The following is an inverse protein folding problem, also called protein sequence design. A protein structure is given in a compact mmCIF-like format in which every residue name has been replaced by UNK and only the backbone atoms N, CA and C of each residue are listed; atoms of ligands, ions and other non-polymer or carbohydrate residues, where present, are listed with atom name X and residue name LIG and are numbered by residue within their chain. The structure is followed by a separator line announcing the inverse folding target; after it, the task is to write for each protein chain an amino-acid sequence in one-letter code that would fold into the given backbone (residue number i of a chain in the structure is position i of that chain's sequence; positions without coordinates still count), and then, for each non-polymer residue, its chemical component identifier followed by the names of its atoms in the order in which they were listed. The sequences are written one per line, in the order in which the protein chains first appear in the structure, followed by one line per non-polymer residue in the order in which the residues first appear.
data_IF_244576141440
#
_entry.id   IF_244576141440
#
_cell.length_a   1.000
_cell.length_b   1.000
_cell.length_c   1.000
_cell.angle_alpha   90.00
_cell.angle_beta   90.00
_cell.angle_gamma   90.00
#
_symmetry.space_group_name_H-M   'P 1'
#
loop_
_entity.id
_entity.type
_entity.pdbx_description
1 polymer ?
#
# COMPACT_ATOMS: atom_id res chain seq x y z
N UNK A 1 -12.17 -18.95 0.05
CA UNK A 1 -11.98 -17.88 0.77
C UNK A 1 -10.64 -17.06 -0.09
N UNK A 2 -10.49 -16.39 0.10
CA UNK A 2 -10.11 -15.15 -0.97
C UNK A 2 -9.12 -14.58 -0.97
N UNK A 3 -7.66 -14.81 -1.09
CA UNK A 3 -6.59 -14.00 -0.46
C UNK A 3 -6.07 -13.18 -1.25
N UNK A 4 -5.76 -11.70 -1.02
CA UNK A 4 -5.14 -10.95 -1.91
C UNK A 4 -3.83 -10.27 -1.23
N UNK A 5 -2.68 -10.12 -1.55
CA UNK A 5 -1.75 -9.45 -1.20
C UNK A 5 -1.15 -8.87 -2.01
N UNK A 6 -0.19 -7.30 -1.45
CA UNK A 6 0.33 -6.46 -1.83
C UNK A 6 1.43 -5.91 -1.00
N UNK A 7 2.71 -5.70 -1.74
CA UNK A 7 3.67 -4.73 -0.99
C UNK A 7 3.03 -3.57 -0.46
N UNK A 8 3.53 -3.41 0.47
CA UNK A 8 3.02 -2.47 1.67
C UNK A 8 3.88 -0.82 0.79
N UNK A 9 2.59 -0.17 0.56
CA UNK A 9 2.48 1.78 -0.56
C UNK A 9 2.54 2.41 0.49
N UNK A 10 3.05 3.28 0.35
CA UNK A 10 2.90 4.78 1.19
C UNK A 10 1.82 5.24 0.26
N UNK A 11 0.94 5.79 1.48
CA UNK A 11 -0.57 6.19 1.33
C UNK A 11 -1.27 6.12 -0.46
N UNK A 12 -1.32 4.29 -0.46
CA UNK A 12 -1.65 4.01 -1.44
C UNK A 12 -3.15 4.87 -2.24
N UNK A 13 -3.17 4.11 -3.19
CA UNK A 13 -4.35 5.29 -4.42
C UNK A 13 -5.79 4.07 -4.25
N UNK A 14 -6.74 4.58 -4.34
CA UNK A 14 -8.17 3.35 -4.10
C UNK A 14 -8.32 2.23 -5.08
N UNK A 15 -6.92 1.84 -6.27
CA UNK A 15 -6.95 0.48 -6.35
C UNK A 15 -6.65 -0.69 -5.39
N UNK A 16 -5.35 0.46 -4.78
CA UNK A 16 -5.30 -0.75 -3.43
C UNK A 16 -6.24 -1.41 -2.35
N UNK A 17 -6.96 -0.57 -2.41
CA UNK A 17 -8.16 -1.01 -1.38
C UNK A 17 -9.43 -1.17 -2.06
N UNK A 18 -9.52 -1.50 -3.32
CA UNK A 18 -10.60 -1.80 -3.89
C UNK A 18 -9.84 -3.46 -3.77
N UNK A 19 -8.84 -3.59 -4.30
CA UNK A 19 -8.00 -5.05 -3.98
C UNK A 19 -7.82 -5.47 -2.70
N UNK A 20 -8.09 -5.02 -1.74
CA UNK A 20 -8.26 -4.91 -0.06
C UNK A 20 -10.16 -5.93 0.00
N UNK A 21 -10.90 -4.56 -0.50
CA UNK A 21 -12.26 -4.49 -0.20
C UNK A 21 -13.00 -6.17 -0.88
N UNK A 22 -11.91 -6.73 -1.71
CA UNK A 22 -12.24 -7.99 -2.36
C UNK A 22 -12.19 -9.11 -2.24
N UNK A 23 -11.38 -8.96 -1.42
CA UNK A 23 -10.72 -10.30 -0.10
C UNK A 23 -11.18 -10.53 0.79
N UNK A 24 -11.40 -11.80 1.16
CA UNK A 24 -11.36 -12.50 2.48
C UNK A 24 -10.50 -11.81 3.27
N UNK A 25 -9.46 -12.17 3.16
CA UNK A 25 -8.18 -11.68 4.17
C UNK A 25 -7.33 -10.77 3.08
N UNK A 26 -6.52 -10.23 3.92
CA UNK A 26 -5.27 -9.69 2.88
C UNK A 26 -4.19 -9.57 3.18
N UNK A 27 -2.92 -10.01 2.87
CA UNK A 27 -1.66 -10.16 3.07
C UNK A 27 -0.86 -8.74 3.18
N UNK A 28 -0.74 -8.10 3.64
CA UNK A 28 0.43 -6.96 3.50
C UNK A 28 2.35 -8.07 3.11
N UNK A 29 3.08 -7.92 2.30
CA UNK A 29 4.01 -9.03 1.38
C UNK A 29 5.36 -7.83 2.11
N UNK A 30 5.20 -7.61 3.09
CA UNK A 30 6.76 -6.58 3.86
C UNK A 30 7.85 -8.01 3.83
N UNK A 31 8.18 -9.18 3.43
CA UNK A 31 9.49 -9.59 3.57
C UNK A 31 9.82 -9.70 1.87
N UNK A 32 9.40 -8.89 1.09
CA UNK A 32 10.28 -8.96 -0.50
C UNK A 32 11.57 -7.85 -0.48
N UNK A 33 12.03 -8.34 -1.46
CA UNK A 33 12.92 -7.23 -1.62
C UNK A 33 12.39 -5.53 -2.12
N UNK A 34 12.64 -4.66 -1.12
CA UNK A 34 12.32 -2.99 -1.48
C UNK A 34 12.47 -2.72 -3.02
N UNK A 35 11.47 -2.24 -3.32
CA UNK A 35 11.44 -1.90 -4.99
C UNK A 35 11.83 -0.48 -4.95
N UNK A 36 12.80 0.32 -5.62
CA UNK A 36 13.45 1.59 -5.53
C UNK A 36 12.40 2.19 -6.78
N UNK A 37 12.06 3.75 -6.35
CA UNK A 37 11.53 4.43 -7.29
C UNK A 37 10.18 4.00 -7.42
N UNK A 38 9.54 3.07 -6.71
CA UNK A 38 8.41 2.75 -6.50
C UNK A 38 7.46 3.49 -5.54
N UNK A 39 5.84 3.11 -5.36
CA UNK A 39 5.05 3.79 -4.75
C UNK A 39 5.39 3.49 -3.22
N UNK A 40 6.42 2.74 -2.67
CA UNK A 40 6.77 1.98 -1.66
C UNK A 40 7.04 3.29 -0.70
N UNK A 41 8.07 4.36 -0.98
CA UNK A 41 8.54 5.23 -0.13
C UNK A 41 7.93 6.45 -0.92
N UNK A 42 7.03 6.62 -1.88
CA UNK A 42 6.29 8.07 -2.33
C UNK A 42 5.14 7.82 -3.14
N UNK A 43 4.56 8.65 -3.17
CA UNK A 43 3.38 8.83 -4.06
C UNK A 43 2.91 9.94 -4.10
N UNK A 44 1.40 10.57 -5.01
CA UNK A 44 1.16 11.24 -5.38
C UNK A 44 -0.36 12.05 -4.30
N UNK A 45 -0.63 13.24 -4.08
CA UNK A 45 -1.52 14.09 -3.62
C UNK A 45 -1.94 15.03 -4.90
N UNK A 46 -3.37 15.14 -4.65
CA UNK A 46 -3.92 16.43 -5.27
C UNK A 46 -4.04 18.15 -4.52
N UNK A 47 -3.39 18.80 -5.67
CA UNK A 47 -2.96 20.23 -4.94
C UNK A 47 -3.31 21.20 -6.44
N UNK A 48 -3.43 22.26 -5.64
CA UNK A 48 -4.18 23.18 -6.41
C UNK A 48 -3.64 23.50 -8.24
N UNK A 49 -2.59 23.50 -7.95
CA UNK A 49 -1.59 23.39 -9.64
C UNK A 49 -1.54 21.92 -9.95
N UNK A 50 -2.05 20.70 -9.42
CA UNK A 50 -2.02 19.18 -10.11
C UNK A 50 -1.75 18.49 -9.32
N UNK A 51 -0.47 17.77 -9.19
CA UNK A 51 -0.44 16.75 -8.58
C UNK A 51 1.02 16.82 -7.79
N UNK A 52 1.20 16.74 -6.59
CA UNK A 52 2.28 16.45 -6.05
C UNK A 52 2.85 15.56 -5.48
N UNK A 53 4.03 15.39 -5.85
CA UNK A 53 4.80 13.96 -5.32
C UNK A 53 5.37 13.64 -3.56
N UNK A 54 4.77 12.94 -2.46
CA UNK A 54 5.73 12.77 -1.49
C UNK A 54 6.35 12.09 -1.58
N UNK A 55 6.89 12.26 -0.76
CA UNK A 55 8.44 11.25 -0.59
C UNK A 55 8.36 11.21 1.00
N UNK A 56 9.31 9.74 1.11
CA UNK A 56 9.71 9.10 2.46
C UNK A 56 11.24 8.94 2.17
N UNK A 57 12.34 9.66 2.35
CA UNK A 57 13.49 9.66 2.21
C UNK A 57 13.81 7.61 3.28
N UNK A 58 14.56 7.65 2.61
CA UNK A 58 15.06 6.28 2.96
C UNK A 58 16.69 6.05 3.36
N UNK A 59 17.29 5.23 3.92
CA UNK A 59 19.09 4.99 3.45
C UNK A 59 18.89 4.40 2.35
N UNK A 60 19.54 4.71 1.68
CA UNK A 60 20.39 4.21 0.42
C UNK A 60 21.72 3.33 0.37
N UNK A 61 22.37 3.53 1.43
CA UNK A 61 24.14 3.29 1.66
C UNK A 61 23.70 1.61 1.75
N UNK A 62 23.81 0.65 1.38
CA UNK A 62 24.14 -0.61 1.62
C UNK A 62 22.80 -1.39 1.93
N UNK A 63 21.92 -1.00 1.35
CA UNK A 63 20.20 -1.31 1.77
C UNK A 63 19.51 -1.85 0.18
N UNK A 64 20.45 -1.81 -0.38
CA UNK A 64 19.74 -1.96 -1.62
C UNK A 64 19.06 -3.96 -2.34
N UNK A 65 19.69 -4.37 -1.60
CA UNK A 65 18.86 -5.84 -1.23
C UNK A 65 18.43 -6.26 0.08
N UNK A 66 17.89 -5.40 0.42
CA UNK A 66 17.18 -5.78 1.76
C UNK A 66 15.65 -5.81 1.67
N UNK A 67 14.91 -7.04 2.11
CA UNK A 67 13.51 -6.80 2.41
C UNK A 67 12.85 -5.74 2.86
N UNK A 68 11.67 -5.26 2.31
CA UNK A 68 10.71 -4.13 3.02
C UNK A 68 11.18 -3.24 4.18
N UNK A 69 10.72 -4.82 4.84
CA UNK A 69 10.22 -4.96 6.62
C UNK A 69 11.73 -4.44 7.23
N UNK A 70 13.33 -4.18 6.49
CA UNK A 70 13.89 -3.86 7.13
C UNK A 70 14.52 -2.55 6.66
N UNK A 71 13.74 -1.94 6.05
CA UNK A 71 13.97 -0.24 5.21
C UNK A 71 14.19 0.39 6.30
N UNK A 72 14.96 1.51 6.28
CA UNK A 72 15.38 2.60 7.77
C UNK A 72 15.16 3.64 6.59
N UNK A 73 14.29 4.48 7.51
CA UNK A 73 13.88 5.93 6.85
C UNK A 73 15.05 6.78 7.15
N UNK A 74 15.40 7.67 6.39
CA UNK A 74 16.47 8.92 6.94
C UNK A 74 16.10 9.86 7.21
N UNK A 75 15.97 9.85 8.95
CA UNK A 75 15.09 11.05 9.86
C UNK A 75 16.55 12.11 9.86
N UNK A 76 17.30 11.94 9.35
CA UNK A 76 18.20 13.26 9.15
C UNK A 76 17.68 14.48 8.94
N UNK A 77 16.47 13.63 7.49
CA UNK A 77 15.94 14.78 6.78
C UNK A 77 14.54 14.99 7.59
N UNK A 78 13.70 16.39 7.51
CA UNK A 78 12.56 16.63 8.11
C UNK A 78 11.11 16.07 7.40
N UNK A 79 11.27 15.58 6.14
CA UNK A 79 10.36 14.93 5.79
C UNK A 79 8.71 14.60 5.91
N UNK A 80 9.14 14.11 7.32
CA UNK A 80 7.12 13.96 8.14
C UNK A 80 7.06 15.42 7.96
N UNK A 81 7.47 16.59 8.92
CA UNK A 81 6.91 17.82 8.54
C UNK A 81 6.48 18.28 7.08
N UNK A 82 7.80 18.28 6.20
CA UNK A 82 7.36 18.55 4.92
C UNK A 82 6.24 17.96 4.27
N UNK A 83 5.83 16.79 4.55
CA UNK A 83 5.03 15.55 3.82
C UNK A 83 3.47 16.30 4.70
N UNK A 84 3.38 16.23 5.62
CA UNK A 84 2.23 17.07 6.52
C UNK A 84 2.06 18.06 6.39
N UNK A 85 3.32 19.22 5.68
CA UNK A 85 2.38 20.48 5.52
C UNK A 85 2.35 20.55 4.08
N UNK A 86 2.23 19.56 2.93
CA UNK A 86 2.00 19.36 1.58
C UNK A 86 0.32 18.76 1.85
N UNK A 87 0.18 17.72 2.75
CA UNK A 87 -0.82 17.19 2.78
C UNK A 87 -2.35 18.51 3.35
N UNK A 88 -1.53 18.78 4.65
CA UNK A 88 -2.23 20.41 5.18
C UNK A 88 -2.97 21.32 4.46
N UNK A 89 -1.69 21.93 3.36
CA UNK A 89 -2.27 23.02 2.30
C UNK A 89 -3.43 22.10 1.13
N UNK A 90 -2.81 21.33 0.99
CA UNK A 90 -3.78 20.35 -0.35
C UNK A 90 -5.34 20.58 0.55
N UNK A 91 -5.65 20.17 1.53
CA UNK A 91 -6.93 19.47 2.24
C UNK A 91 -7.48 20.32 3.56
N UNK A 92 -6.73 20.94 4.00
CA UNK A 92 -7.15 22.07 5.07
C UNK A 92 -8.71 22.47 4.84
N UNK A 93 -9.05 22.56 3.81
CA UNK A 93 -10.63 23.47 3.54
C UNK A 93 -11.54 22.34 2.37
N UNK A 94 -11.18 20.98 3.01
CA UNK A 94 -11.85 20.00 2.52
C UNK A 94 -12.70 19.79 2.87
N UNK A 95 -14.16 19.30 2.64
CA UNK A 95 -15.18 18.80 4.06
C UNK A 95 -15.14 18.24 4.64
N UNK A 96 -14.44 17.39 4.91
CA UNK A 96 -14.09 16.07 5.93
C UNK A 96 -12.97 16.51 6.63
N UNK A 97 -11.82 17.40 6.01
CA UNK A 97 -10.66 17.63 6.84
C UNK A 97 -10.87 17.44 8.45
N UNK A 98 -11.54 17.91 8.68
CA UNK A 98 -11.98 18.01 10.62
C UNK A 98 -11.91 16.75 11.19
N UNK A 99 -12.44 15.84 10.39
CA UNK A 99 -12.42 14.16 10.84
C UNK A 99 -11.36 13.80 10.34
N UNK A 100 -10.80 13.91 9.41
CA UNK A 100 -9.61 12.82 9.20
C UNK A 100 -8.10 13.41 9.56
N UNK A 101 -8.43 15.08 9.10
CA UNK A 101 -6.95 15.31 9.19
C UNK A 101 -6.16 15.29 10.58
N UNK A 102 -6.79 15.05 11.97
CA UNK A 102 -6.13 15.14 13.02
C UNK A 102 -5.35 13.66 13.13
N UNK A 103 -6.50 12.56 13.05
CA UNK A 103 -5.93 11.71 12.69
C UNK A 103 -4.76 11.49 11.69
N UNK A 104 -4.69 11.92 10.82
CA UNK A 104 -3.37 12.00 10.19
C UNK A 104 -2.34 12.39 10.03
N UNK A 105 -2.45 13.76 11.07
CA UNK A 105 -1.42 14.90 11.65
C UNK A 105 -0.88 13.77 13.13
N UNK A 106 -1.70 12.88 13.59
CA UNK A 106 -0.70 12.32 14.63
C UNK A 106 0.10 11.20 14.12
N UNK A 107 -0.39 10.62 12.79
CA UNK A 107 1.02 9.70 12.19
C UNK A 107 2.11 10.64 12.12
N UNK A 108 2.10 11.74 11.41
CA UNK A 108 3.09 12.26 11.16
C UNK A 108 4.22 13.19 12.06
N UNK A 109 3.18 13.22 13.29
CA UNK A 109 3.91 13.62 14.47
C UNK A 109 4.86 12.40 15.23
N UNK A 110 4.15 11.29 14.75
CA UNK A 110 5.29 10.25 15.13
C UNK A 110 6.83 10.27 14.66
N UNK A 111 7.48 9.67 15.62
CA UNK A 111 8.70 8.80 15.19
C UNK A 111 8.50 8.11 14.50
N UNK A 112 9.27 7.98 13.22
CA UNK A 112 9.37 6.67 12.64
C UNK A 112 10.79 5.74 12.02
N UNK A 113 11.15 4.99 12.39
CA UNK A 113 12.39 4.22 11.88
C UNK A 113 12.30 3.38 10.87
N UNK A 114 11.05 2.66 10.67
CA UNK A 114 11.25 1.60 9.32
C UNK A 114 10.17 1.89 8.85
N UNK A 115 10.36 2.29 7.73
CA UNK A 115 9.27 2.31 5.99
C UNK A 115 8.09 1.87 6.47
N UNK A 116 7.93 0.27 6.70
CA UNK A 116 7.68 -0.50 6.74
C UNK A 116 6.37 -0.62 7.84
N UNK A 117 6.77 0.09 9.26
CA UNK A 117 6.03 0.38 10.39
C UNK A 117 4.96 1.63 10.00
N UNK A 118 5.60 2.55 9.10
CA UNK A 118 4.91 3.99 8.68
C UNK A 118 3.45 3.59 7.47
N UNK A 119 4.11 2.49 6.89
CA UNK A 119 3.13 2.35 5.59
C UNK A 119 2.30 1.67 6.25
N UNK A 120 2.31 0.39 6.65
CA UNK A 120 1.22 -0.30 7.67
C UNK A 120 0.26 0.19 8.25
N UNK A 121 0.63 1.65 8.95
CA UNK A 121 -0.18 2.04 10.44
C UNK A 121 -1.14 3.23 9.51
N UNK A 122 -0.53 3.92 8.23
CA UNK A 122 -1.07 4.24 6.99
C UNK A 122 -2.25 3.50 6.10
N UNK A 123 -2.13 2.35 5.99
CA UNK A 123 -2.96 1.39 4.76
C UNK A 123 -3.67 1.01 6.24
N UNK A 124 -3.51 0.78 7.41
CA UNK A 124 -4.38 0.65 8.66
C UNK A 124 -5.92 1.32 8.71
N UNK A 125 -5.28 3.10 9.14
CA UNK A 125 -6.15 3.76 8.92
C UNK A 125 -6.81 4.28 7.57
N UNK A 126 -6.80 4.04 6.92
CA UNK A 126 -6.90 4.31 5.34
C UNK A 126 -8.22 3.20 5.22
N UNK A 127 -8.01 1.89 5.75
CA UNK A 127 -8.91 1.01 5.71
C UNK A 127 -10.33 1.03 6.90
N UNK A 128 -9.98 1.55 7.98
CA UNK A 128 -10.81 2.26 9.05
C UNK A 128 -11.57 3.68 8.50
N UNK A 129 -10.96 4.85 7.63
CA UNK A 129 -11.30 5.26 6.84
C UNK A 129 -12.72 4.73 6.10
N UNK A 130 -12.04 4.03 5.13
CA UNK A 130 -13.05 3.06 3.85
C UNK A 130 -14.04 2.86 4.42
N UNK A 131 -13.92 1.97 5.87
CA UNK A 131 -14.84 0.91 6.51
C UNK A 131 -14.86 -0.83 5.87
N UNK A 132 -13.19 -0.97 5.79
CA UNK A 132 -12.80 -2.02 5.23
C UNK A 132 -12.21 -2.92 6.74
N UNK A 133 -13.03 -3.68 7.01
CA UNK A 133 -13.20 -4.52 8.26
C UNK A 133 -12.76 -5.78 7.46
N UNK A 134 -11.46 -5.96 6.60
CA UNK A 134 -10.57 -7.09 6.15
C UNK A 134 -9.53 -7.22 7.14
N UNK A 135 -9.53 -8.89 7.92
CA UNK A 135 -8.46 -9.66 8.12
C UNK A 135 -7.02 -9.42 7.46
N UNK A 136 -6.34 -8.27 8.37
CA UNK A 136 -5.12 -8.33 7.52
C UNK A 136 -3.51 -9.10 8.25
N UNK A 137 -2.77 -9.99 7.57
CA UNK A 137 -1.75 -10.22 8.05
C UNK A 137 -0.26 -9.38 7.42
N UNK A 138 0.91 -9.80 7.65
CA UNK A 138 2.18 -9.59 7.63
C UNK A 138 2.59 -10.71 6.81
N UNK A 139 3.26 -10.94 5.68
CA UNK A 139 4.13 -12.10 5.39
C UNK A 139 5.18 -12.85 6.07
N UNK A 140 5.69 -11.32 6.62
CA UNK A 140 7.60 -11.95 8.06
C UNK A 140 6.54 -12.92 9.18
N UNK A 141 5.34 -12.12 9.35
CA UNK A 141 4.92 -13.06 10.67
C UNK A 141 4.60 -14.97 10.07
N UNK A 142 4.60 -15.14 9.03
CA UNK A 142 3.90 -16.39 8.20
C UNK A 142 5.16 -17.08 7.24
N UNK A 143 6.54 -16.82 7.46
CA UNK A 143 7.54 -17.19 7.22
C UNK A 143 7.46 -18.11 5.83
N UNK A 144 7.24 -17.33 4.92
CA UNK A 144 6.46 -17.14 3.22
C UNK A 144 8.18 -17.24 2.74
N UNK A 145 8.28 -17.97 2.02
CA UNK A 145 9.55 -18.49 1.03
C UNK A 145 9.10 -18.41 -0.38
N UNK A 146 10.06 -18.51 -0.92
CA UNK A 146 10.07 -18.75 -2.61
C UNK A 146 9.72 -17.15 -3.44
N UNK A 147 9.17 -17.32 -4.55
CA UNK A 147 9.01 -15.94 -5.75
C UNK A 147 8.23 -16.27 -6.33
N UNK A 148 7.78 -15.53 -6.74
CA UNK A 148 6.31 -15.00 -8.13
C UNK A 148 5.28 -15.83 -7.53
N UNK A 149 5.16 -17.06 -8.19
CA UNK A 149 3.78 -17.57 -8.12
C UNK A 149 4.12 -18.73 -6.83
N UNK A 150 5.12 -19.53 -6.85
CA UNK A 150 5.55 -20.20 -5.60
C UNK A 150 5.14 -19.27 -4.27
N UNK A 151 5.32 -18.07 -4.19
CA UNK A 151 5.30 -17.55 -3.30
C UNK A 151 3.60 -16.91 -2.86
N UNK A 152 3.06 -16.92 -4.09
CA UNK A 152 1.44 -16.54 -3.88
C UNK A 152 0.81 -18.02 -3.12
N UNK A 153 1.42 -19.67 -3.62
CA UNK A 153 0.75 -20.84 -3.15
C UNK A 153 1.09 -20.60 -1.67
N UNK A 154 2.43 -20.10 -1.15
CA UNK A 154 2.86 -20.40 0.08
C UNK A 154 1.78 -19.17 1.10
N UNK A 155 1.56 -18.50 0.70
CA UNK A 155 0.64 -17.36 1.34
C UNK A 155 -0.73 -17.66 0.98
N UNK A 156 -1.35 -18.47 0.08
CA UNK A 156 -2.32 -19.36 0.21
C UNK A 156 -2.46 -20.48 1.17
N UNK A 157 -1.51 -21.46 1.30
CA UNK A 157 -1.53 -22.48 1.89
C UNK A 157 -0.84 -21.38 3.47
N UNK A 158 -0.52 -20.84 3.98
CA UNK A 158 -0.03 -20.06 5.60
C UNK A 158 -1.53 -19.60 5.88
N UNK A 159 -2.50 -18.85 5.30
CA UNK A 159 -3.81 -18.62 5.70
C UNK A 159 -5.21 -19.56 5.59
N UNK A 160 -5.13 -20.88 4.83
CA UNK A 160 -5.57 -21.71 4.46
C UNK A 160 -6.64 -21.14 2.98
N UNK A 161 -5.79 -19.97 1.84
CA UNK A 161 -7.17 -19.55 0.74
C UNK A 161 -6.83 -20.53 0.26
N UNK A 162 -7.92 -20.67 -0.87
CA UNK A 162 -8.39 -21.72 -1.72
C UNK A 162 -8.42 -20.81 -3.61
N UNK A 163 -8.28 -19.60 -2.81
CA UNK A 163 -8.11 -18.54 -4.38
C UNK A 163 -7.30 -17.12 -3.61
N UNK A 164 -6.40 -17.31 -5.04
CA UNK A 164 -5.54 -15.73 -5.24
C UNK A 164 -6.23 -14.81 -5.77
N UNK A 165 -6.25 -13.67 -5.69
CA UNK A 165 -6.72 -12.26 -6.39
C UNK A 165 -5.54 -11.64 -6.49
N UNK A 166 -5.24 -11.37 -7.72
CA UNK A 166 -3.62 -10.83 -7.98
C UNK A 166 -4.27 -9.05 -8.78
N UNK A 167 -3.23 -8.60 -8.44
CA UNK A 167 -3.16 -6.74 -9.08
C UNK A 167 -2.90 -7.49 -10.38
N UNK A 168 -3.30 -6.00 -11.11
CA UNK A 168 -2.43 -6.08 -12.62
C UNK A 168 -1.41 -6.36 -12.84
N UNK A 169 -0.32 -5.86 -12.20
CA UNK A 169 1.28 -6.29 -12.09
C UNK A 169 1.33 -7.84 -11.52
N UNK A 170 0.63 -8.66 -11.34
CA UNK A 170 0.68 -9.99 -11.29
C UNK A 170 0.41 -10.91 -13.03
N UNK A 171 0.31 -10.01 -13.95
CA UNK A 171 -0.04 -10.52 -15.20
C UNK A 171 1.69 -10.57 -16.00
N UNK A 172 2.64 -9.92 -15.67
CA UNK A 172 3.62 -10.47 -15.79
C UNK A 172 4.80 -11.79 -15.43
N UNK A 173 4.09 -11.76 -14.26
CA UNK A 173 4.98 -13.21 -13.43
C UNK A 173 3.99 -14.34 -12.65
N UNK A 174 2.48 -14.06 -13.21
CA UNK A 174 2.03 -15.45 -12.13
C UNK A 174 1.84 -16.11 -13.21
N UNK A 175 1.85 -17.69 -13.10
CA UNK A 175 1.61 -18.73 -13.53
C UNK A 175 0.09 -19.47 -13.12
N UNK A 176 -0.76 -19.31 -14.03
CA UNK A 176 -1.97 -19.42 -13.46
C UNK A 176 -2.03 -21.07 -13.29
N UNK A 177 -1.84 -21.76 -14.34
CA UNK A 177 -1.49 -23.37 -13.97
C UNK A 177 -0.72 -23.67 -12.98
N UNK A 178 0.38 -22.65 -12.25
CA UNK A 178 1.28 -23.52 -11.55
C UNK A 178 0.15 -23.68 -10.32
N UNK A 179 -0.47 -21.86 -10.34
CA UNK A 179 -1.69 -21.92 -9.08
C UNK A 179 -2.33 -23.13 -9.10
N UNK A 180 -3.36 -23.53 -10.43
CA UNK A 180 -4.55 -24.50 -10.83
C UNK A 180 -4.09 -25.51 -9.40
N UNK A 181 -2.12 -26.70 -10.08
CA UNK A 181 -2.07 -27.43 -9.92
C UNK A 181 -1.27 -27.44 -8.29
N UNK A 182 -1.46 -26.68 -7.68
CA UNK A 182 -2.12 -26.65 -6.09
C UNK A 182 -3.31 -26.25 -5.61
N UNK A 183 -4.29 -26.43 -6.72
CA UNK A 183 -5.51 -26.25 -5.51
C UNK A 183 -6.15 -25.03 -5.61
N UNK A 184 -5.67 -23.84 -6.21
CA UNK A 184 -5.70 -22.50 -6.11
C UNK A 184 -6.28 -22.06 -7.18
N UNK A 185 -7.52 -21.22 -7.04
CA UNK A 185 -8.49 -20.36 -8.27
C UNK A 185 -7.46 -19.08 -8.07
N UNK A 186 -7.71 -19.05 -9.15
CA UNK A 186 -7.04 -17.25 -9.33
C UNK A 186 -7.88 -16.14 -10.34
N UNK A 187 -7.64 -15.24 -10.03
CA UNK A 187 -8.19 -14.28 -10.54
C UNK A 187 -7.08 -12.88 -10.70
N UNK A 188 -7.49 -12.39 -11.87
CA UNK A 188 -6.77 -10.89 -11.67
C UNK A 188 -8.02 -9.38 -11.36
N UNK A 189 -7.67 -8.57 -10.37
CA UNK A 189 -8.22 -7.51 -9.69
C UNK A 189 -8.32 -6.69 -10.99
N UNK A 190 -9.90 -6.53 -11.81
CA UNK A 190 -9.84 -4.88 -12.64
C UNK A 190 -10.35 -3.98 -11.79
N UNK A 191 -9.42 -3.40 -12.07
CA UNK A 191 -9.90 -1.45 -11.33
C UNK A 191 -9.97 -0.83 -12.35
N UNK A 192 -11.28 0.58 -12.53
CA UNK A 192 -11.40 1.38 -13.17
C UNK A 192 -11.47 2.35 -12.04
N UNK A 193 -10.69 3.21 -12.56
CA UNK A 193 -11.00 4.52 -11.49
C UNK A 193 -11.94 4.92 -11.46
N UNK A 194 -12.82 5.22 -10.22
CA UNK A 194 -13.99 6.28 -10.19
C UNK A 194 -13.58 7.61 -10.53
N UNK A 195 -14.54 8.29 -11.09
CA UNK A 195 -14.68 9.95 -10.76
C UNK A 195 -14.98 10.15 -10.00
N UNK A 196 -14.80 11.03 -8.86
CA UNK A 196 -16.01 12.04 -8.03
C UNK A 196 -15.21 13.13 -7.50
N UNK A 197 -15.60 14.13 -7.25
CA UNK A 197 -15.13 15.46 -6.77
C UNK A 197 -14.06 15.36 -5.94
N UNK A 198 -13.10 16.30 -6.84
CA UNK A 198 -11.87 16.64 -6.54
C UNK A 198 -12.15 18.10 -6.23
N UNK A 199 -11.24 18.20 -4.78
CA UNK A 199 -10.92 19.86 -4.56
C UNK A 199 -10.81 20.74 -5.60
N UNK A 200 -10.07 19.71 -6.91
CA UNK A 200 -9.63 21.50 -7.71
C UNK A 200 -9.50 20.34 -8.53
N UNK A 201 -10.30 21.35 -9.93
CA UNK A 201 -10.29 20.56 -11.32
C UNK A 201 -9.31 20.68 -12.00
N UNK A 202 -8.97 19.70 -12.94
CA UNK A 202 -9.89 18.93 -13.47
C UNK A 202 -9.73 17.71 -12.90
N UNK A 203 -10.27 16.59 -13.14
CA UNK A 203 -10.33 15.39 -11.75
C UNK A 203 -8.90 14.85 -12.39
N UNK A 204 -7.88 13.98 -11.35
CA UNK A 204 -6.54 13.45 -11.71
C UNK A 204 -7.09 12.18 -11.43
N UNK A 205 -7.05 10.76 -12.19
CA UNK A 205 -6.87 9.29 -11.49
C UNK A 205 -5.50 9.18 -10.87
N UNK A 206 -5.54 8.18 -9.96
CA UNK A 206 -4.37 7.23 -9.27
C UNK A 206 -3.93 8.29 -8.61
N UNK A 207 -4.53 8.97 -7.77
CA UNK A 207 -3.91 9.57 -6.47
C UNK A 207 -3.92 9.53 -5.60
N UNK A 208 -3.39 9.25 -4.24
CA UNK A 208 -3.44 8.62 -2.83
C UNK A 208 -4.94 9.13 -2.69
N UNK A 209 -5.62 8.33 -1.44
CA UNK A 209 -6.43 8.52 -0.69
C UNK A 209 -6.94 9.45 -0.21
#
# INVERSE_FOLDING_TARGET
MILAGHQPEYIPYLGYFQKVARADHFMIVDHVQYARRDFQNRNYIRNRTGKILLTVPVLNKGHHDLPFNEIMINRQEPWARKNWRSLYFAYKDAPYWSRYGPELEAVYQRSWEKLADLNITLIRLFMDWLGLAVPVTLSSQHGIRGSKTDMLVEMCRAVGADTYLSGQGGRDYVEPDALARAGIRHYFCRFSHPEYPQRFPPFIPNLSV
#
